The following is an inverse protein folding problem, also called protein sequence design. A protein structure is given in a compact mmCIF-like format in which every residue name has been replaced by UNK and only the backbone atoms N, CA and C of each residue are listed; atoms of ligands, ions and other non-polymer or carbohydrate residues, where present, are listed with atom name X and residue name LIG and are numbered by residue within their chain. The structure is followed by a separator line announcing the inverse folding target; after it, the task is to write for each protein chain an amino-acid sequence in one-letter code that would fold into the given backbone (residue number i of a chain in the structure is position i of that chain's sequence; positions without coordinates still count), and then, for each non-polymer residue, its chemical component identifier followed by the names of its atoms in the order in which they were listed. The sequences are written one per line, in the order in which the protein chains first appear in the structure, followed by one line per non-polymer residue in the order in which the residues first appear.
data_IF_126113104141
#
_entry.id   IF_126113104141
#
_cell.length_a   1.000
_cell.length_b   1.000
_cell.length_c   1.000
_cell.angle_alpha   90.00
_cell.angle_beta   90.00
_cell.angle_gamma   90.00
#
_symmetry.space_group_name_H-M   'P 1'
#
loop_
_entity.id
_entity.type
_entity.pdbx_description
1 polymer ?
#
# COMPACT_ATOMS: atom_id res chain seq x y z
N UNK A 1 -1.42 17.45 14.61
CA UNK A 1 -1.73 16.75 13.39
C UNK A 1 -3.23 17.38 12.78
N UNK A 2 -3.33 17.35 11.32
CA UNK A 2 -4.17 18.17 10.86
C UNK A 2 -5.57 16.68 9.81
N UNK A 3 -6.36 17.09 10.25
CA UNK A 3 -7.83 16.32 9.18
C UNK A 3 -8.58 17.10 8.77
N UNK A 4 -8.25 17.05 7.33
CA UNK A 4 -8.92 17.55 6.03
C UNK A 4 -10.37 16.48 5.41
N UNK A 5 -10.96 17.63 5.60
CA UNK A 5 -12.67 17.04 4.79
C UNK A 5 -12.80 17.68 3.68
N UNK A 6 -13.11 17.45 2.49
CA UNK A 6 -13.30 16.88 1.65
C UNK A 6 -14.89 17.62 1.38
N UNK A 7 -15.14 18.91 0.07
CA UNK A 7 -16.25 19.48 -0.04
C UNK A 7 -17.55 18.10 -0.77
N UNK A 8 -16.97 17.45 -1.13
CA UNK A 8 -18.05 16.00 -1.32
C UNK A 8 -18.63 15.12 -0.17
N UNK A 9 -17.37 15.32 0.64
CA UNK A 9 -17.97 14.70 2.07
C UNK A 9 -19.16 15.15 3.09
N UNK A 10 -18.75 16.55 2.91
CA UNK A 10 -19.55 17.51 3.39
C UNK A 10 -21.17 18.03 2.97
N UNK A 11 -21.19 17.55 1.42
CA UNK A 11 -22.24 17.65 0.90
C UNK A 11 -22.74 16.08 0.37
N UNK A 12 -22.09 15.30 1.05
CA UNK A 12 -22.94 13.87 0.67
C UNK A 12 -23.13 12.83 1.98
N UNK A 13 -22.15 13.42 3.00
CA UNK A 13 -22.71 12.85 4.24
C UNK A 13 -23.10 13.94 5.35
N UNK A 14 -24.45 12.77 5.98
CA UNK A 14 -25.12 13.37 7.32
C UNK A 14 -23.89 14.00 8.06
N UNK A 15 -24.88 14.26 9.65
CA UNK A 15 -24.25 14.54 11.03
C UNK A 15 -22.83 13.65 11.41
N UNK A 16 -23.89 12.34 11.65
CA UNK A 16 -23.57 11.58 12.25
C UNK A 16 -22.80 11.01 11.57
N UNK A 17 -22.62 10.24 10.16
CA UNK A 17 -21.82 9.80 9.41
C UNK A 17 -20.54 10.94 9.59
N UNK A 18 -20.25 12.17 9.07
CA UNK A 18 -19.33 12.86 9.36
C UNK A 18 -18.39 12.64 10.13
N UNK A 19 -19.27 12.71 11.59
CA UNK A 19 -18.63 12.68 13.11
C UNK A 19 -18.09 10.87 13.12
N UNK A 20 -18.40 10.44 12.61
CA UNK A 20 -18.26 8.57 12.64
C UNK A 20 -16.57 8.90 11.43
N UNK A 21 -16.77 9.59 10.40
CA UNK A 21 -15.52 9.97 9.55
C UNK A 21 -14.30 9.91 10.19
N UNK A 22 -14.59 11.44 10.82
CA UNK A 22 -13.53 12.28 11.46
C UNK A 22 -12.72 11.90 12.58
N UNK A 23 -13.68 10.60 14.05
CA UNK A 23 -13.76 10.17 14.83
C UNK A 23 -12.61 8.62 14.04
N UNK A 24 -12.77 7.93 12.95
CA UNK A 24 -12.11 7.08 12.63
C UNK A 24 -10.28 7.77 12.09
N UNK A 25 -10.47 8.89 11.31
CA UNK A 25 -9.35 9.52 10.93
C UNK A 25 -8.31 10.40 12.58
N UNK A 26 -9.07 10.52 13.44
CA UNK A 26 -8.99 10.87 14.62
C UNK A 26 -7.95 9.24 15.62
N UNK A 27 -8.53 8.44 15.21
CA UNK A 27 -8.01 7.04 15.58
C UNK A 27 -6.61 6.62 14.93
N UNK A 28 -6.47 6.98 13.76
CA UNK A 28 -5.34 7.03 12.68
C UNK A 28 -3.95 7.86 13.88
N UNK A 29 -4.54 9.01 14.10
CA UNK A 29 -3.39 9.79 14.57
C UNK A 29 -2.76 9.33 15.69
N UNK A 30 -4.33 9.25 16.64
CA UNK A 30 -3.93 8.41 18.50
C UNK A 30 -3.00 7.50 18.36
N UNK A 31 -3.78 6.69 17.35
CA UNK A 31 -2.56 5.56 16.70
C UNK A 31 -1.09 5.28 16.46
N UNK A 32 -0.93 6.50 15.93
CA UNK A 32 0.30 7.09 15.21
C UNK A 32 0.64 6.33 14.10
N UNK A 33 -0.05 6.03 13.55
CA UNK A 33 -0.09 5.28 11.52
C UNK A 33 0.61 5.60 10.88
N UNK A 34 0.83 6.86 11.13
CA UNK A 34 1.88 7.73 10.23
C UNK A 34 3.32 7.23 10.52
N UNK A 35 3.59 7.29 11.84
CA UNK A 35 4.88 6.77 12.03
C UNK A 35 5.27 5.61 11.76
N UNK A 36 4.19 4.49 11.95
CA UNK A 36 4.17 2.87 11.61
C UNK A 36 4.62 3.08 9.93
N UNK A 37 3.50 3.85 9.43
CA UNK A 37 3.99 3.61 7.58
C UNK A 37 5.44 4.02 7.50
N UNK A 38 5.91 5.34 7.92
CA UNK A 38 7.08 5.78 8.12
C UNK A 38 8.28 4.27 8.24
N UNK A 39 8.04 3.90 9.48
CA UNK A 39 9.07 3.06 9.74
C UNK A 39 9.13 1.50 9.05
N UNK A 40 7.63 1.31 8.43
CA UNK A 40 7.85 -0.10 7.62
C UNK A 40 8.46 0.14 6.32
N UNK A 41 8.77 1.73 5.79
CA UNK A 41 9.42 1.87 4.47
C UNK A 41 10.38 1.39 4.54
N UNK A 42 11.54 1.87 5.29
CA UNK A 42 12.80 1.69 5.16
C UNK A 42 13.08 -0.12 4.76
N UNK A 43 12.94 -0.73 5.68
CA UNK A 43 13.03 -2.14 5.61
C UNK A 43 12.49 -2.90 4.15
N UNK A 44 11.24 -2.44 3.27
CA UNK A 44 10.89 -2.49 2.31
C UNK A 44 11.75 -2.17 1.28
N UNK A 45 12.06 -0.75 1.61
CA UNK A 45 12.85 -0.22 0.22
C UNK A 45 14.87 -1.22 0.27
N UNK A 46 15.11 -1.66 1.65
CA UNK A 46 16.37 -2.19 1.61
C UNK A 46 16.16 -3.53 1.50
N UNK A 47 14.95 -4.10 1.46
CA UNK A 47 14.59 -5.49 0.22
C UNK A 47 14.74 -5.48 -1.21
N UNK A 48 14.59 -3.74 -1.65
CA UNK A 48 13.94 -3.76 -2.97
C UNK A 48 15.53 -3.11 -3.72
N UNK A 49 16.43 -2.61 -2.77
CA UNK A 49 17.66 -2.66 -3.28
C UNK A 49 18.50 -3.21 -3.31
N UNK A 50 18.28 -4.99 -2.35
CA UNK A 50 18.96 -5.90 -2.57
C UNK A 50 18.84 -6.73 -3.89
N UNK A 51 17.49 -7.08 -4.28
CA UNK A 51 16.63 -7.30 -5.56
C UNK A 51 17.27 -6.04 -6.34
N UNK A 52 17.28 -5.23 -6.57
CA UNK A 52 17.46 -4.13 -7.75
C UNK A 52 19.15 -4.74 -7.87
N UNK A 53 20.27 -4.64 -6.92
CA UNK A 53 21.62 -5.16 -6.77
C UNK A 53 22.04 -6.66 -7.43
N UNK A 54 21.21 -7.30 -7.06
CA UNK A 54 21.26 -9.07 -7.81
C UNK A 54 20.65 -9.03 -9.29
N UNK A 55 19.43 -8.17 -9.64
CA UNK A 55 19.25 -8.28 -10.97
C UNK A 55 20.25 -7.41 -11.76
N UNK A 56 21.15 -6.39 -11.39
CA UNK A 56 22.49 -5.34 -11.70
C UNK A 56 23.67 -6.49 -12.14
N UNK A 57 23.97 -7.18 -10.70
CA UNK A 57 24.37 -7.72 -10.95
C UNK A 57 24.40 -9.10 -12.43
N UNK A 58 23.72 -9.69 -12.50
CA UNK A 58 22.61 -10.60 -13.10
C UNK A 58 22.54 -9.89 -14.81
N UNK A 59 21.88 -8.78 -14.74
CA UNK A 59 21.95 -7.92 -16.40
C UNK A 59 23.02 -7.05 -16.48
N UNK A 60 23.79 -6.65 -15.89
CA UNK A 60 24.85 -5.48 -16.15
C UNK A 60 26.22 -6.73 -16.58
N UNK A 61 26.53 -7.99 -16.41
CA UNK A 61 26.89 -8.71 -17.45
C UNK A 61 26.70 -8.92 -18.49
N UNK A 62 25.61 -8.86 -18.76
CA UNK A 62 24.97 -9.08 -20.47
C UNK A 62 25.00 -7.60 -21.26
N UNK A 63 25.68 -6.39 -20.53
CA UNK A 63 25.60 -5.40 -21.32
C UNK A 63 26.89 -4.99 -21.67
N UNK A 64 27.92 -5.84 -22.03
CA UNK A 64 28.98 -5.38 -22.36
C UNK A 64 29.23 -4.85 -23.79
N UNK A 65 29.40 -3.65 -23.68
CA UNK A 65 29.70 -2.34 -24.67
C UNK A 65 30.56 -3.50 -25.94
N UNK A 66 29.68 -3.62 -27.04
CA UNK A 66 30.78 -3.45 -27.86
C UNK A 66 30.94 -5.23 -28.47
N UNK A 67 29.77 -6.18 -28.70
CA UNK A 67 30.10 -7.67 -29.04
C UNK A 67 31.00 -8.26 -28.41
N UNK A 68 31.84 -8.50 -27.48
CA UNK A 68 32.55 -8.50 -26.60
C UNK A 68 31.66 -9.13 -25.97
N UNK A 69 31.08 -10.84 -25.61
CA UNK A 69 30.20 -11.36 -24.71
C UNK A 69 31.50 -11.92 -23.60
N UNK A 70 31.27 -10.90 -22.57
CA UNK A 70 32.17 -11.12 -21.37
C UNK A 70 31.46 -11.78 -20.50
N UNK A 71 32.27 -12.89 -20.60
CA UNK A 71 31.64 -14.32 -19.95
C UNK A 71 31.43 -14.02 -18.24
N UNK A 72 30.02 -14.24 -18.06
CA UNK A 72 30.15 -13.62 -16.58
C UNK A 72 30.81 -14.27 -15.66
N UNK A 73 31.62 -13.56 -14.91
CA UNK A 73 32.47 -13.99 -13.86
C UNK A 73 32.31 -14.75 -13.45
N UNK A 74 32.72 -16.44 -13.43
CA UNK A 74 32.06 -17.50 -12.61
C UNK A 74 31.39 -17.24 -11.36
N UNK A 75 32.30 -16.42 -10.38
CA UNK A 75 31.97 -16.04 -9.33
C UNK A 75 30.73 -15.56 -8.76
N UNK A 76 30.59 -14.35 -9.96
CA UNK A 76 29.26 -13.58 -9.38
C UNK A 76 27.68 -14.14 -9.73
N UNK A 77 27.69 -15.54 -10.63
CA UNK A 77 26.49 -15.75 -10.59
C UNK A 77 26.50 -16.95 -9.76
N UNK A 78 26.75 -17.68 -8.82
CA UNK A 78 26.72 -18.03 -7.17
C UNK A 78 26.14 -17.04 -6.50
N UNK A 79 26.93 -16.22 -6.36
CA UNK A 79 26.42 -15.03 -5.39
C UNK A 79 25.30 -14.05 -5.41
N UNK A 80 24.43 -13.97 -7.09
CA UNK A 80 23.85 -12.81 -7.50
C UNK A 80 22.34 -14.01 -7.45
N UNK A 81 22.04 -14.78 -7.45
CA UNK A 81 20.85 -15.88 -7.47
C UNK A 81 20.46 -15.94 -6.48
N UNK A 82 21.69 -16.32 -5.44
CA UNK A 82 20.58 -16.44 -4.04
C UNK A 82 20.22 -14.92 -3.10
N UNK A 83 21.25 -14.31 -3.72
CA UNK A 83 20.92 -12.84 -3.05
C UNK A 83 19.47 -12.46 -3.78
N UNK A 84 19.46 -12.15 -5.16
CA UNK A 84 18.09 -12.31 -5.55
C UNK A 84 16.76 -13.16 -5.09
N UNK A 85 17.48 -14.30 -5.06
CA UNK A 85 16.37 -15.41 -3.86
C UNK A 85 15.48 -15.08 -2.93
N UNK A 86 16.65 -14.96 -1.93
CA UNK A 86 16.48 -14.43 -0.69
C UNK A 86 15.22 -12.73 -0.86
N UNK A 87 16.18 -11.51 -1.00
CA UNK A 87 15.63 -10.10 -1.75
C UNK A 87 14.07 -10.56 -1.92
N UNK A 88 13.44 -11.58 -3.06
CA UNK A 88 12.12 -11.41 -3.53
C UNK A 88 11.41 -11.92 -2.72
N UNK A 89 11.91 -13.50 -2.00
CA UNK A 89 10.72 -13.68 -0.73
C UNK A 89 10.82 -12.47 0.44
N UNK A 90 11.90 -12.28 0.43
CA UNK A 90 11.84 -11.09 1.89
C UNK A 90 10.96 -10.03 1.39
N UNK A 91 10.94 -9.84 0.32
CA UNK A 91 10.15 -8.85 -0.30
C UNK A 91 8.51 -8.91 -0.13
N UNK A 92 8.24 -10.09 -0.77
CA UNK A 92 6.91 -10.74 -0.68
C UNK A 92 6.63 -10.95 0.51
N UNK A 93 7.30 -11.60 1.22
CA UNK A 93 6.78 -11.88 2.80
C UNK A 93 6.46 -9.89 3.48
N UNK A 94 7.40 -9.07 3.25
CA UNK A 94 7.54 -7.79 3.72
C UNK A 94 5.82 -7.12 3.32
N UNK A 95 5.11 -7.07 2.06
CA UNK A 95 4.20 -7.04 1.34
C UNK A 95 3.39 -7.63 2.44
N UNK A 96 3.39 -8.93 2.25
CA UNK A 96 2.17 -9.72 3.17
C UNK A 96 2.05 -9.23 4.56
N UNK A 97 3.02 -8.96 4.82
CA UNK A 97 3.26 -8.11 6.36
C UNK A 97 2.09 -7.15 6.77
N UNK A 98 2.83 -5.80 5.74
CA UNK A 98 2.57 -4.63 5.32
C UNK A 98 1.08 -4.83 5.17
N UNK A 99 0.47 -5.49 4.57
CA UNK A 99 -1.22 -5.71 4.14
C UNK A 99 -1.75 -6.13 5.68
N UNK A 100 -1.30 -6.79 6.07
CA UNK A 100 -2.25 -7.57 7.17
C UNK A 100 -2.49 -6.35 8.41
N UNK A 101 -0.94 -6.16 8.48
CA UNK A 101 -0.98 -5.06 9.69
C UNK A 101 -1.80 -3.66 9.28
N UNK A 102 -1.87 -3.00 8.01
CA UNK A 102 -2.66 -1.77 7.54
C UNK A 102 -4.38 -2.50 7.77
N UNK A 103 -4.71 -3.93 7.47
CA UNK A 103 -6.11 -4.01 7.62
C UNK A 103 -6.30 -4.11 9.12
N UNK A 104 -5.32 -4.56 10.18
CA UNK A 104 -5.35 -4.60 11.52
C UNK A 104 -5.89 -2.97 12.07
N UNK A 105 -4.99 -2.34 11.67
CA UNK A 105 -5.32 -0.86 12.05
C UNK A 105 -6.59 -0.42 11.14
N UNK A 106 -7.15 -0.07 10.00
CA UNK A 106 -8.55 -0.25 10.23
C UNK A 106 -9.37 -0.65 10.96
N UNK A 107 -9.27 -2.14 10.89
CA UNK A 107 -10.27 -2.28 11.99
C UNK A 107 -10.43 -2.00 13.37
N UNK A 108 -8.92 -1.51 14.29
CA UNK A 108 -8.94 -0.41 15.32
C UNK A 108 -9.25 0.73 15.07
N UNK A 109 -9.19 1.35 14.13
CA UNK A 109 -9.77 2.74 13.79
C UNK A 109 -11.25 2.63 13.73
N UNK A 110 -11.55 1.51 12.90
CA UNK A 110 -13.54 1.63 12.77
C UNK A 110 -13.91 1.08 14.73
N UNK A 111 -13.45 0.37 15.36
CA UNK A 111 -13.81 0.25 16.73
C UNK A 111 -13.63 1.13 17.35
N UNK A 112 -12.54 1.59 17.61
CA UNK A 112 -12.40 3.38 18.37
C UNK A 112 -13.37 4.67 17.97
N UNK A 113 -13.31 4.15 16.33
CA UNK A 113 -14.35 5.18 16.08
C UNK A 113 -15.95 5.05 16.31
N UNK A 114 -15.97 3.93 16.65
CA UNK A 114 -17.30 3.49 17.32
C UNK A 114 -17.32 3.75 18.80
N UNK A 115 -16.31 3.57 19.82
CA UNK A 115 -16.27 3.48 21.06
C UNK A 115 -16.41 5.33 21.26
N UNK A 116 -15.83 6.36 20.59
CA UNK A 116 -15.99 7.65 20.51
C UNK A 116 -17.32 8.18 19.72
N UNK A 117 -17.67 7.43 19.04
CA UNK A 117 -19.03 8.64 18.67
C UNK A 117 -20.15 7.32 19.60
N UNK A 118 -20.01 6.58 20.04
CA UNK A 118 -20.84 5.87 20.64
C UNK A 118 -21.78 5.09 19.55
N UNK A 119 -21.78 5.50 18.17
CA UNK A 119 -22.94 4.79 17.08
C UNK A 119 -22.30 4.10 15.94
N UNK A 120 -23.09 2.95 15.75
CA UNK A 120 -22.59 2.09 14.76
C UNK A 120 -23.33 2.41 12.99
N UNK A 121 -24.50 3.01 13.24
CA UNK A 121 -24.90 3.17 12.02
C UNK A 121 -24.47 4.71 11.41
N UNK A 122 -23.60 5.65 12.07
CA UNK A 122 -22.90 6.47 11.29
C UNK A 122 -21.52 6.23 10.45
N UNK A 123 -20.81 4.88 11.08
CA UNK A 123 -19.90 3.97 10.44
C UNK A 123 -20.22 3.42 9.23
N UNK A 124 -21.09 2.89 9.42
CA UNK A 124 -22.20 2.13 8.01
C UNK A 124 -22.53 3.10 7.12
N UNK A 125 -23.04 4.50 7.32
CA UNK A 125 -23.61 4.88 6.32
C UNK A 125 -22.88 5.50 5.68
N UNK A 126 -21.16 5.90 6.15
CA UNK A 126 -19.87 6.44 5.89
C UNK A 126 -19.44 5.03 4.49
N UNK A 127 -19.30 3.99 5.03
CA UNK A 127 -18.66 2.84 4.47
C UNK A 127 -19.94 2.07 2.97
N UNK A 128 -21.23 2.27 3.10
CA UNK A 128 -21.94 2.62 2.58
C UNK A 128 -21.92 3.24 0.88
N UNK A 129 -22.20 4.41 1.37
CA UNK A 129 -22.04 5.61 0.55
C UNK A 129 -20.46 5.75 -0.09
N UNK A 130 -19.09 5.48 0.72
CA UNK A 130 -18.31 5.05 0.25
C UNK A 130 -17.98 4.62 -1.02
N UNK A 131 -18.30 3.03 -0.92
CA UNK A 131 -18.76 1.84 -1.94
C UNK A 131 -19.53 2.09 -3.38
N UNK A 132 -20.32 2.63 -2.63
CA UNK A 132 -21.06 3.23 -3.69
C UNK A 132 -20.49 4.01 -4.93
N UNK A 133 -19.64 4.64 -3.95
CA UNK A 133 -19.41 6.02 -4.96
C UNK A 133 -18.23 5.71 -5.64
N UNK A 134 -16.90 4.59 -4.98
CA UNK A 134 -15.93 3.99 -5.59
C UNK A 134 -16.36 2.93 -6.50
N UNK A 135 -17.90 2.01 -7.09
CA UNK A 135 -18.47 1.82 -7.72
C UNK A 135 -18.62 2.13 -9.41
N UNK A 136 -19.63 3.40 -8.72
CA UNK A 136 -19.50 4.59 -9.79
C UNK A 136 -18.41 5.56 -10.18
N UNK A 137 -17.21 5.50 -9.89
CA UNK A 137 -16.14 6.45 -10.60
C UNK A 137 -15.40 4.71 -11.27
N UNK A 138 -15.89 3.58 -10.69
CA UNK A 138 -15.15 2.76 -11.57
C UNK A 138 -15.71 2.66 -13.04
N UNK A 139 -17.25 2.25 -12.81
CA UNK A 139 -18.06 2.55 -14.21
C UNK A 139 -17.95 3.67 -15.01
N UNK A 140 -17.67 4.73 -14.50
CA UNK A 140 -17.07 5.96 -15.50
C UNK A 140 -15.96 6.41 -15.99
N UNK A 141 -15.16 4.92 -15.69
CA UNK A 141 -13.45 5.18 -16.46
C UNK A 141 -13.57 4.41 -16.91
N UNK A 142 -13.26 5.53 -18.59
CA UNK A 142 -13.43 5.02 -20.04
C UNK A 142 -11.99 3.98 -20.58
N UNK A 143 -11.42 3.99 -19.24
CA UNK A 143 -9.89 3.40 -19.65
C UNK A 143 -10.14 1.58 -19.16
N UNK A 144 -11.20 1.63 -18.05
CA UNK A 144 -11.67 -0.08 -17.53
C UNK A 144 -12.08 -1.19 -18.64
N UNK A 145 -12.77 -0.54 -19.73
CA UNK A 145 -13.05 -1.09 -21.08
C UNK A 145 -11.96 -1.69 -21.96
N UNK A 146 -10.98 -1.07 -22.06
CA UNK A 146 -9.85 -1.10 -23.13
C UNK A 146 -9.39 -2.45 -22.01
N UNK A 147 -8.85 -2.15 -20.89
CA UNK A 147 -7.94 -3.04 -20.46
C UNK A 147 -8.63 -4.50 -19.63
N UNK A 148 -9.81 -4.58 -20.31
CA UNK A 148 -10.47 -5.68 -20.20
C UNK A 148 -10.06 -7.15 -21.40
N UNK A 149 -9.48 -6.35 -22.48
CA UNK A 149 -9.82 -6.95 -23.88
C UNK A 149 -8.10 -7.55 -24.04
N UNK A 150 -7.28 -7.40 -23.58
CA UNK A 150 -5.78 -7.20 -23.53
C UNK A 150 -5.30 -8.63 -22.14
#
# INVERSE_FOLDING_TARGET
ALIAVTRGALERLDRDELQALVAHEFAHVVNGDMRYNLRMIGPLYGLALLVTIARMLVIGLDRGDGGRRTKPVGLTWPAAVPLYVFGSIGMWIGRLLRAAALRQREYLADAQAVQYTRQVDGLLGVLAKASATRDAARMRSPWTEVASHM
#
